data_IF_625798955385
#
_entry.id   IF_625798955385
#
_cell.length_a   1.000
_cell.length_b   1.000
_cell.length_c   1.000
_cell.angle_alpha   90.00
_cell.angle_beta   90.00
_cell.angle_gamma   90.00
#
_symmetry.space_group_name_H-M   'P 1'
#
loop_
_entity.id
_entity.type
_entity.pdbx_description
1 polymer ?
#
# COMPACT_ATOMS: atom_id res chain seq x y z
N UNK A 1 -9.75 -14.79 1.73
CA UNK A 1 -8.73 -14.87 1.40
C UNK A 1 -8.41 -12.98 0.36
N UNK A 2 -8.11 -12.51 0.50
CA UNK A 2 -8.10 -10.91 -0.32
C UNK A 2 -7.40 -11.66 -1.52
N UNK A 3 -7.68 -11.85 -2.44
CA UNK A 3 -6.89 -11.77 -3.82
C UNK A 3 -6.25 -10.64 -4.13
N UNK A 4 -5.20 -10.70 -4.56
CA UNK A 4 -4.35 -9.53 -4.46
C UNK A 4 -4.28 -9.13 -6.04
N UNK A 5 -4.85 -9.85 -7.01
CA UNK A 5 -5.44 -9.22 -8.02
C UNK A 5 -6.38 -8.35 -8.48
N UNK A 6 -7.72 -8.28 -7.14
CA UNK A 6 -8.23 -6.99 -6.80
C UNK A 6 -7.64 -5.76 -6.01
N UNK A 7 -6.38 -6.15 -6.10
CA UNK A 7 -5.34 -4.74 -5.14
C UNK A 7 -4.77 -4.26 -6.54
N UNK A 8 -5.78 -3.61 -7.39
CA UNK A 8 -5.06 -2.49 -8.33
C UNK A 8 -4.00 -1.57 -8.30
N UNK A 9 -2.66 -1.89 -8.86
CA UNK A 9 -1.92 -1.25 -8.66
C UNK A 9 -2.40 0.30 -9.31
N UNK A 10 -1.98 1.48 -8.44
CA UNK A 10 -2.04 2.94 -8.21
C UNK A 10 -1.47 3.86 -8.92
N UNK A 11 -1.40 4.48 -9.57
CA UNK A 11 -0.53 5.67 -9.94
C UNK A 11 -0.46 6.27 -9.09
N UNK A 12 1.57 6.68 -8.82
CA UNK A 12 1.93 7.46 -7.48
C UNK A 12 1.16 8.98 -7.53
N UNK A 13 1.67 9.48 -8.69
CA UNK A 13 1.00 11.01 -8.15
C UNK A 13 -0.15 11.25 -8.96
N UNK A 14 -1.59 10.59 -8.67
CA UNK A 14 -3.10 10.58 -7.99
C UNK A 14 -2.80 10.00 -6.61
N UNK A 15 -2.28 9.31 -6.04
CA UNK A 15 -2.62 8.89 -4.65
C UNK A 15 -1.79 9.85 -3.67
N UNK A 16 -0.85 10.67 -4.34
CA UNK A 16 -0.35 11.76 -3.34
C UNK A 16 -0.77 13.23 -3.65
N UNK A 17 -1.65 13.34 -4.73
CA UNK A 17 -2.39 14.40 -4.94
C UNK A 17 -3.49 14.11 -4.04
N UNK A 18 -4.33 12.91 -3.79
CA UNK A 18 -5.21 12.80 -2.86
C UNK A 18 -4.73 12.82 -1.39
N UNK A 19 -3.79 12.38 -1.04
CA UNK A 19 -3.14 12.33 0.32
C UNK A 19 -2.74 13.67 0.91
N UNK A 20 -2.12 15.01 -0.41
CA UNK A 20 -2.07 16.56 0.07
C UNK A 20 -3.34 17.32 0.28
N UNK A 21 -4.02 16.49 -0.81
CA UNK A 21 -5.55 17.14 -0.35
C UNK A 21 -6.41 16.66 0.79
N UNK A 22 -5.99 15.71 1.39
CA UNK A 22 -6.93 15.47 1.96
C UNK A 22 -6.27 15.62 3.97
N UNK A 23 -4.95 15.66 3.50
CA UNK A 23 -3.96 16.08 4.98
C UNK A 23 -3.61 14.61 5.28
N UNK A 24 -3.60 13.87 4.99
CA UNK A 24 -2.76 12.81 5.29
C UNK A 24 -1.24 12.44 4.71
N UNK A 25 -0.86 11.21 5.23
CA UNK A 25 0.54 10.78 4.70
C UNK A 25 -0.01 9.42 4.39
N UNK A 26 0.86 8.20 3.85
CA UNK A 26 0.95 6.89 3.04
C UNK A 26 2.02 6.14 3.29
N UNK A 27 1.62 5.37 3.72
CA UNK A 27 2.76 4.54 4.85
C UNK A 27 3.60 4.10 3.14
N UNK A 28 5.16 3.79 3.90
CA UNK A 28 6.04 3.09 2.51
C UNK A 28 6.49 2.20 3.45
N UNK A 29 6.21 0.60 3.31
CA UNK A 29 6.93 -0.08 3.58
C UNK A 29 7.72 -0.76 2.55
N UNK A 30 9.34 -1.55 3.42
CA UNK A 30 9.58 -2.60 3.03
C UNK A 30 9.77 -3.85 3.12
N UNK A 31 9.33 -4.60 1.94
CA UNK A 31 9.98 -6.28 2.23
C UNK A 31 10.12 -6.89 1.71
N UNK A 32 10.83 -8.03 1.63
CA UNK A 32 11.82 -9.02 1.89
C UNK A 32 11.44 -10.61 1.56
N UNK A 33 10.31 -10.64 2.00
CA UNK A 33 9.37 -12.11 2.34
C UNK A 33 7.79 -12.24 1.56
N UNK A 34 7.78 -13.46 1.59
CA UNK A 34 5.82 -13.21 1.14
C UNK A 34 5.43 -12.90 2.41
N UNK A 35 5.76 -13.09 3.62
CA UNK A 35 4.94 -12.88 5.32
C UNK A 35 5.14 -11.75 5.83
N UNK A 36 5.53 -11.17 5.18
CA UNK A 36 5.73 -9.45 5.50
C UNK A 36 4.75 -8.59 4.32
N UNK A 37 5.06 -9.37 3.12
CA UNK A 37 4.01 -8.83 2.02
C UNK A 37 2.65 -8.88 2.34
N UNK A 38 2.36 -10.28 2.99
CA UNK A 38 0.83 -10.37 3.69
C UNK A 38 0.77 -9.83 4.80
N UNK A 39 1.51 -10.00 5.14
CA UNK A 39 1.22 -8.59 6.76
C UNK A 39 0.58 -7.35 6.54
N UNK A 40 1.47 -6.76 5.57
CA UNK A 40 1.30 -5.28 4.78
C UNK A 40 -0.04 -5.18 4.46
N UNK A 41 -0.36 -6.10 3.58
CA UNK A 41 -1.54 -6.29 2.50
C UNK A 41 -2.38 -5.85 3.39
N UNK A 42 -2.80 -7.18 4.23
CA UNK A 42 -4.30 -7.67 5.22
C UNK A 42 -4.62 -6.09 6.03
N UNK A 43 -3.05 -5.52 6.64
CA UNK A 43 -3.15 -4.44 6.93
C UNK A 43 -3.99 -3.22 6.60
N UNK A 44 -3.74 -3.35 5.18
CA UNK A 44 -3.89 -2.06 4.22
C UNK A 44 -5.68 -2.58 3.90
N UNK A 45 -5.81 -3.36 3.51
CA UNK A 45 -7.03 -4.28 3.07
C UNK A 45 -8.22 -3.90 4.58
N UNK A 46 -7.54 -4.21 6.01
CA UNK A 46 -8.38 -3.99 6.70
C UNK A 46 -8.91 -2.69 7.48
N UNK A 47 -7.87 -1.88 7.22
CA UNK A 47 -7.83 -0.12 7.23
C UNK A 47 -8.59 0.99 6.14
N UNK A 48 -8.53 -0.02 5.02
CA UNK A 48 -9.11 0.56 3.47
C UNK A 48 -7.75 1.12 3.38
N UNK A 49 -6.72 1.43 3.09
CA UNK A 49 -5.77 2.64 3.40
C UNK A 49 -4.87 2.34 2.44
N UNK A 50 -4.61 3.48 1.55
CA UNK A 50 -3.66 2.99 0.43
C UNK A 50 -2.15 2.61 0.95
N UNK A 51 -1.23 2.33 0.43
CA UNK A 51 0.15 1.82 0.97
C UNK A 51 1.40 1.73 -0.13
N UNK A 52 2.74 2.08 0.43
CA UNK A 52 3.54 1.55 -0.81
C UNK A 52 4.76 1.04 -0.06
N UNK A 53 4.53 -0.34 -1.41
CA UNK A 53 5.58 -1.55 -1.01
C UNK A 53 6.91 -1.05 -2.10
N UNK A 54 7.86 -1.60 -1.28
CA UNK A 54 8.89 -0.76 -1.38
C UNK A 54 9.82 -2.40 -1.29
N UNK A 55 10.72 -2.64 -2.36
CA UNK A 55 12.17 -3.27 -2.39
C UNK A 55 13.48 -2.35 -2.63
N UNK A 56 13.99 -2.57 -1.34
CA UNK A 56 15.13 -1.75 -1.35
C UNK A 56 16.28 -2.77 -2.33
N UNK A 57 17.35 -1.97 -3.01
CA UNK A 57 18.40 -2.43 -3.87
C UNK A 57 19.81 -3.59 -2.94
#
# INVERSE_FOLDING_TARGET
MVSYKELGLVNTKEMFAKAIKGGYAIPAFNFNNMEQLQAIIQAAVETKSPVILQVSK
#
